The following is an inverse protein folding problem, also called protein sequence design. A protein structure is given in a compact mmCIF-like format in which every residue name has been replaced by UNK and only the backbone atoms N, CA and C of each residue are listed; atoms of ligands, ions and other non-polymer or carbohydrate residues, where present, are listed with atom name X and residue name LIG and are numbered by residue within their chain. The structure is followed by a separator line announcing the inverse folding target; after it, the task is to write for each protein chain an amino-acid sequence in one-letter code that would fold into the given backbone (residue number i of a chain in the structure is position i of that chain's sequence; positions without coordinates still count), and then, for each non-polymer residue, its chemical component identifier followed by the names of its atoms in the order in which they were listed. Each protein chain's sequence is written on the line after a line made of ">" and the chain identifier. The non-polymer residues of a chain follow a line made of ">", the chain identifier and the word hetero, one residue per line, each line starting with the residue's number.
data_IF_321615257843
#
_entry.id   IF_321615257843
#
_cell.length_a   1.000
_cell.length_b   1.000
_cell.length_c   1.000
_cell.angle_alpha   90.00
_cell.angle_beta   90.00
_cell.angle_gamma   90.00
#
_symmetry.space_group_name_H-M   'P 1'
#
loop_
_entity.id
_entity.type
_entity.pdbx_description
1 polymer ?
#
# COMPACT_ATOMS: atom_id res chain seq x y z
N UNK A 1 -24.89 -4.04 10.49
CA UNK A 1 -24.46 -2.57 11.22
C UNK A 1 -23.56 -2.34 11.03
N UNK A 2 -22.43 -3.59 10.63
CA UNK A 2 -20.96 -3.73 10.89
C UNK A 2 -20.48 -3.19 9.19
N UNK A 3 -21.23 -3.58 8.42
CA UNK A 3 -20.82 -3.04 6.91
C UNK A 3 -20.84 -1.71 6.40
N UNK A 4 -21.97 -0.62 7.30
CA UNK A 4 -21.96 0.65 7.09
C UNK A 4 -20.72 1.47 7.72
N UNK A 5 -19.79 1.55 8.43
CA UNK A 5 -18.75 2.06 9.22
C UNK A 5 -17.58 1.93 7.78
N UNK A 6 -17.06 0.84 7.67
CA UNK A 6 -16.44 0.84 6.55
C UNK A 6 -16.35 1.30 5.34
N UNK A 7 -17.64 1.54 4.67
CA UNK A 7 -17.74 2.57 3.74
C UNK A 7 -17.33 4.28 3.58
N UNK A 8 -17.55 4.57 5.29
CA UNK A 8 -17.22 5.69 5.63
C UNK A 8 -15.97 5.92 6.19
N UNK A 9 -15.00 5.37 5.69
CA UNK A 9 -13.52 5.55 6.24
C UNK A 9 -12.94 5.65 4.92
N UNK A 10 -12.53 7.47 4.67
CA UNK A 10 -12.38 7.83 4.11
C UNK A 10 -10.57 8.19 3.60
N UNK A 11 -10.06 7.31 4.83
CA UNK A 11 -8.39 7.44 4.56
C UNK A 11 -8.15 6.10 5.28
N UNK A 12 -9.20 4.86 5.19
CA UNK A 12 -8.61 3.76 5.00
C UNK A 12 -8.17 2.73 4.00
N UNK A 13 -7.24 1.87 4.44
CA UNK A 13 -6.60 1.53 2.73
C UNK A 13 -7.33 0.13 2.58
N UNK A 14 -8.85 0.10 2.94
CA UNK A 14 -9.98 -0.76 2.05
C UNK A 14 -10.45 -0.10 1.01
N UNK A 15 -10.44 -1.08 -0.40
CA UNK A 15 -11.81 -0.96 -1.57
C UNK A 15 -12.86 -1.18 -1.50
N UNK A 16 -13.81 -0.27 -2.10
CA UNK A 16 -15.11 -0.67 -2.49
C UNK A 16 -14.84 -1.59 -4.18
N UNK A 17 -15.83 -2.33 -4.43
CA UNK A 17 -16.16 -2.57 -5.48
C UNK A 17 -16.20 -1.76 -6.45
N UNK A 18 -17.14 -0.14 -6.60
CA UNK A 18 -16.84 0.34 -7.45
C UNK A 18 -15.38 1.47 -7.30
N UNK A 19 -15.04 1.50 -6.32
CA UNK A 19 -13.91 2.00 -6.10
C UNK A 19 -12.74 1.55 -6.91
N UNK A 20 -12.81 -0.43 -7.16
CA UNK A 20 -11.79 -0.39 -7.68
C UNK A 20 -11.54 -0.23 -9.28
N UNK A 21 -12.82 -0.16 -10.00
CA UNK A 21 -12.62 -0.09 -11.37
C UNK A 21 -12.20 1.44 -11.79
N UNK A 22 -12.69 2.50 -11.04
CA UNK A 22 -12.31 3.90 -11.24
C UNK A 22 -10.67 3.82 -10.80
N UNK A 23 -10.55 3.26 -10.20
CA UNK A 23 -8.44 3.27 -9.57
C UNK A 23 -7.87 2.46 -10.54
N UNK A 24 -8.54 1.37 -11.39
CA UNK A 24 -7.91 0.65 -12.19
C UNK A 24 -7.46 2.04 -13.28
N UNK A 25 -8.69 2.46 -13.80
CA UNK A 25 -8.77 3.47 -14.29
C UNK A 25 -7.59 4.85 -14.79
N UNK A 26 -7.18 5.32 -13.46
CA UNK A 26 -6.34 6.07 -12.93
C UNK A 26 -4.94 5.46 -12.89
N UNK A 27 -4.71 4.11 -12.80
CA UNK A 27 -3.14 3.54 -12.92
C UNK A 27 -2.37 4.29 -14.41
N UNK A 28 -1.68 4.56 -14.17
CA UNK A 28 -0.59 4.54 -15.19
C UNK A 28 -0.26 3.30 -15.93
N UNK A 29 0.60 3.13 -17.18
CA UNK A 29 -0.06 2.19 -17.89
C UNK A 29 1.98 2.00 -18.49
N UNK A 30 2.91 3.39 -18.12
CA UNK A 30 3.89 2.89 -18.22
C UNK A 30 4.84 3.74 -17.25
N UNK A 31 6.32 3.63 -17.26
CA UNK A 31 6.99 4.29 -16.32
C UNK A 31 6.98 5.57 -16.76
N UNK A 32 7.23 6.29 -17.76
CA UNK A 32 6.84 7.43 -18.50
C UNK A 32 6.18 8.31 -17.41
N UNK A 33 4.70 7.12 -17.45
CA UNK A 33 3.22 8.30 -16.74
C UNK A 33 3.74 7.88 -15.41
N UNK A 34 4.52 7.22 -14.84
CA UNK A 34 4.44 6.80 -13.59
C UNK A 34 5.28 7.82 -12.90
N UNK A 35 4.82 8.86 -12.05
CA UNK A 35 5.12 9.95 -11.26
C UNK A 35 5.71 9.96 -9.89
N UNK A 36 6.39 10.09 -10.02
CA UNK A 36 7.55 10.10 -8.56
C UNK A 36 8.59 8.27 -8.77
N UNK A 37 9.21 8.42 -7.55
CA UNK A 37 9.70 6.76 -7.05
C UNK A 37 11.18 7.27 -8.27
N UNK A 38 11.66 8.31 -8.78
CA UNK A 38 12.26 8.19 -9.81
C UNK A 38 13.91 7.07 -10.26
N UNK A 39 14.64 6.95 -8.66
CA UNK A 39 15.65 6.02 -8.47
C UNK A 39 14.63 4.49 -8.97
N UNK A 40 13.50 4.33 -8.40
CA UNK A 40 13.10 3.07 -8.58
C UNK A 40 12.60 2.65 -10.16
N UNK A 41 12.10 4.11 -10.72
CA UNK A 41 12.12 4.14 -11.84
C UNK A 41 13.22 3.86 -13.07
N UNK A 42 14.19 4.63 -12.93
CA UNK A 42 15.83 4.74 -13.20
C UNK A 42 16.33 3.12 -13.71
N UNK A 43 16.13 2.87 -12.10
CA UNK A 43 16.99 0.94 -12.04
C UNK A 43 15.68 -0.27 -12.79
N UNK A 44 14.23 0.18 -12.88
CA UNK A 44 13.80 -0.73 -13.65
C UNK A 44 13.84 -0.11 -15.44
N UNK A 45 14.19 0.62 -15.35
CA UNK A 45 14.18 0.86 -16.61
C UNK A 45 15.23 0.24 -17.52
N UNK A 46 16.55 0.49 -16.21
CA UNK A 46 17.48 -0.79 -17.06
C UNK A 46 17.47 -1.86 -17.16
N UNK A 47 16.90 -2.64 -15.94
CA UNK A 47 16.45 -4.16 -16.11
C UNK A 47 15.73 -4.24 -16.63
N UNK A 48 14.93 -3.72 -17.19
CA UNK A 48 14.01 -4.03 -18.30
C UNK A 48 14.58 -4.03 -19.63
N UNK A 49 15.11 -3.23 -19.79
CA UNK A 49 15.52 -2.94 -21.60
C UNK A 49 16.97 -4.36 -21.70
N UNK A 50 17.69 -4.45 -20.58
CA UNK A 50 18.34 -5.05 -20.55
C UNK A 50 17.50 -6.16 -20.92
N UNK A 51 16.74 -6.49 -20.16
CA UNK A 51 15.99 -8.53 -20.54
C UNK A 51 15.40 -8.39 -21.57
N UNK A 52 14.88 -7.47 -22.22
CA UNK A 52 14.32 -7.61 -23.82
C UNK A 52 15.35 -7.52 -24.57
N UNK A 53 16.60 -6.86 -24.29
CA UNK A 53 17.83 -7.07 -25.66
C UNK A 53 18.18 -8.29 -25.42
N UNK A 54 18.34 -9.17 -24.44
CA UNK A 54 18.81 -10.30 -23.84
C UNK A 54 17.70 -11.50 -24.66
N UNK A 55 16.65 -11.14 -24.69
CA UNK A 55 15.21 -11.94 -25.22
C UNK A 55 15.16 -12.59 -23.87
N UNK A 56 15.17 -12.54 -22.56
CA UNK A 56 14.92 -12.80 -21.43
C UNK A 56 13.92 -12.68 -20.39
N UNK A 57 13.02 -13.06 -19.50
CA UNK A 57 12.73 -12.74 -18.38
C UNK A 57 13.13 -11.92 -17.41
N UNK A 58 12.30 -11.00 -16.88
CA UNK A 58 12.83 -10.05 -16.04
C UNK A 58 13.43 -11.05 -14.84
N UNK A 59 14.50 -10.63 -13.77
CA UNK A 59 14.83 -10.95 -12.70
C UNK A 59 14.11 -10.98 -12.28
N UNK A 60 13.61 -12.12 -10.96
CA UNK A 60 12.04 -11.93 -9.54
C UNK A 60 12.52 -10.32 -9.03
N UNK A 61 11.18 -9.78 -8.88
CA UNK A 61 11.26 -8.30 -8.61
C UNK A 61 10.59 -8.49 -7.03
N UNK A 62 11.02 -7.47 -5.97
CA UNK A 62 10.38 -7.29 -4.38
C UNK A 62 10.28 -6.16 -4.46
N UNK A 63 9.27 -5.83 -4.63
CA UNK A 63 8.46 -4.50 -3.79
C UNK A 63 8.37 -4.25 -2.56
N UNK A 64 8.68 -3.65 -1.88
CA UNK A 64 8.41 -3.23 -0.53
C UNK A 64 8.31 -1.57 0.13
N UNK A 65 7.19 -1.64 0.64
CA UNK A 65 7.27 -0.32 1.38
C UNK A 65 5.61 0.34 1.87
N UNK A 66 4.93 1.35 2.43
CA UNK A 66 3.70 1.81 2.72
C UNK A 66 2.60 0.93 1.88
N UNK A 67 1.67 1.02 2.32
CA UNK A 67 0.35 0.54 1.45
C UNK A 67 0.32 1.96 0.44
N UNK A 68 -0.57 1.91 -0.21
CA UNK A 68 -0.86 2.63 -1.06
C UNK A 68 0.03 3.91 -2.00
N UNK A 69 1.32 2.81 -2.28
CA UNK A 69 1.93 3.64 -2.71
C UNK A 69 2.31 3.15 -3.99
N UNK A 70 1.70 2.50 -4.73
CA UNK A 70 1.48 2.16 -6.14
C UNK A 70 2.76 0.40 -6.75
N UNK A 71 2.82 -0.12 -5.44
CA UNK A 71 3.19 -1.32 -6.20
C UNK A 71 2.67 -2.14 -6.62
N UNK A 72 1.49 -2.81 -6.93
CA UNK A 72 0.41 -3.48 -7.78
C UNK A 72 0.53 -2.68 -9.20
N UNK A 73 0.34 -1.29 -9.51
CA UNK A 73 0.57 -0.69 -10.49
C UNK A 73 1.76 -0.79 -11.13
N UNK A 74 2.66 -0.82 -10.29
CA UNK A 74 4.31 -0.66 -10.75
C UNK A 74 4.92 -2.23 -11.74
N UNK A 75 3.93 -3.16 -11.18
CA UNK A 75 3.58 -4.42 -11.23
C UNK A 75 2.91 -4.68 -12.49
N UNK A 76 1.94 -4.59 -13.03
CA UNK A 76 1.39 -3.70 -14.62
C UNK A 76 2.43 -3.02 -15.12
N UNK A 77 2.95 -1.94 -14.75
CA UNK A 77 4.26 -1.65 -15.80
C UNK A 77 4.71 -2.64 -16.12
N UNK A 78 5.58 -2.71 -15.73
CA UNK A 78 6.65 -4.38 -15.91
C UNK A 78 6.03 -5.37 -16.80
N UNK A 79 4.97 -5.42 -16.67
CA UNK A 79 4.42 -6.64 -17.16
C UNK A 79 4.00 -5.81 -18.96
N UNK A 80 3.49 -4.61 -18.79
CA UNK A 80 3.34 -3.37 -19.89
C UNK A 80 4.49 -3.68 -21.12
N UNK A 81 6.11 -2.88 -20.40
CA UNK A 81 7.07 -2.71 -20.39
C UNK A 81 7.68 -3.88 -20.81
N UNK A 82 7.49 -4.73 -20.31
CA UNK A 82 8.12 -6.27 -20.99
C UNK A 82 7.13 -6.70 -22.47
N UNK A 83 6.15 -6.44 -22.24
CA UNK A 83 5.07 -7.11 -23.35
C UNK A 83 4.32 -7.96 -23.10
N UNK A 84 4.18 -8.37 -21.99
CA UNK A 84 3.82 -9.95 -21.63
C UNK A 84 3.10 -9.44 -20.90
N UNK A 85 1.91 -10.65 -20.62
CA UNK A 85 1.07 -10.80 -19.73
C UNK A 85 0.82 -10.92 -17.92
N UNK A 86 0.08 -10.35 -17.06
CA UNK A 86 0.21 -10.21 -15.84
C UNK A 86 -0.55 -11.22 -15.10
N UNK A 87 -0.54 -12.39 -13.96
CA UNK A 87 -1.51 -12.55 -13.49
C UNK A 87 -1.29 -11.81 -12.23
N UNK A 88 -2.47 -12.11 -11.61
CA UNK A 88 -2.17 -10.53 -10.25
C UNK A 88 -3.03 -11.97 -8.92
N UNK A 89 -2.49 -12.30 -8.09
CA UNK A 89 -3.39 -12.82 -6.93
C UNK A 89 -2.71 -12.01 -5.24
N UNK A 90 -3.11 -12.61 -4.46
CA UNK A 90 -2.53 -12.32 -2.82
C UNK A 90 -2.54 -13.39 -2.31
N UNK A 91 -1.25 -13.35 -1.23
CA UNK A 91 -1.00 -14.19 0.05
C UNK A 91 -1.93 -14.55 0.55
N UNK A 92 -2.68 -14.30 1.03
CA UNK A 92 -3.96 -14.88 1.45
C UNK A 92 -5.09 -15.73 0.72
N UNK A 93 -5.08 -15.34 -0.51
CA UNK A 93 -5.74 -15.86 -1.57
C UNK A 93 -5.12 -17.47 -1.93
N UNK A 94 -4.01 -17.68 -1.94
CA UNK A 94 -3.24 -18.79 -2.22
C UNK A 94 -2.54 -19.66 -0.57
N UNK A 95 -3.60 -20.55 -0.24
CA UNK A 95 -3.80 -21.36 0.31
C UNK A 95 -2.81 -22.32 1.19
N UNK A 96 -3.23 -22.71 0.22
CA UNK A 96 -2.56 -24.26 -0.34
C UNK A 96 -1.22 -24.57 -1.44
N UNK A 97 -0.69 -25.49 -1.91
CA UNK A 97 0.42 -25.49 -2.66
C UNK A 97 -0.70 -25.63 -3.76
N UNK A 98 -1.32 -26.64 -4.19
CA UNK A 98 -1.89 -26.53 -5.38
C UNK A 98 -2.88 -25.52 -6.01
N UNK A 99 -2.72 -24.64 -5.20
CA UNK A 99 -3.92 -23.37 -5.68
C UNK A 99 -2.24 -22.15 -6.44
N UNK A 100 -1.29 -22.35 -5.88
CA UNK A 100 0.28 -22.13 -6.29
C UNK A 100 0.42 -22.90 -7.83
N UNK A 101 0.73 -23.61 -7.29
CA UNK A 101 0.62 -24.70 -8.79
C UNK A 101 -0.34 -24.68 -9.82
N UNK A 102 -1.26 -24.71 -9.62
CA UNK A 102 -2.01 -24.13 -10.67
C UNK A 102 -1.88 -22.74 -11.48
N UNK A 103 -2.16 -21.72 -10.61
CA UNK A 103 -1.50 -20.21 -11.06
C UNK A 103 -0.07 -20.33 -11.67
N UNK A 104 1.16 -21.28 -11.46
CA UNK A 104 2.38 -21.22 -12.17
C UNK A 104 2.13 -21.98 -13.30
N UNK A 105 1.33 -23.11 -13.36
CA UNK A 105 1.29 -24.17 -14.64
C UNK A 105 0.67 -23.23 -15.87
N UNK A 106 -0.52 -22.43 -15.51
CA UNK A 106 -1.01 -21.36 -16.21
C UNK A 106 -0.45 -20.06 -17.06
N UNK A 107 0.74 -19.93 -16.27
CA UNK A 107 1.83 -18.90 -17.04
C UNK A 107 2.41 -19.57 -18.50
N UNK A 108 2.45 -18.78 -19.07
CA UNK A 108 3.13 -18.62 -20.76
C UNK A 108 4.56 -18.02 -20.40
N UNK A 109 5.61 -18.23 -21.30
CA UNK A 109 6.78 -17.31 -21.23
C UNK A 109 7.18 -16.38 -21.39
N UNK A 110 7.49 -15.81 -20.25
CA UNK A 110 7.80 -14.33 -20.02
C UNK A 110 6.82 -13.76 -18.85
N UNK A 111 5.31 -14.24 -18.65
CA UNK A 111 4.66 -14.19 -18.08
C UNK A 111 4.55 -13.46 -16.71
N UNK A 112 4.30 -12.51 -15.91
CA UNK A 112 4.41 -11.75 -14.85
C UNK A 112 3.35 -12.30 -13.66
N UNK A 113 3.94 -13.30 -12.83
CA UNK A 113 2.90 -13.49 -11.65
C UNK A 113 3.19 -12.66 -10.08
N UNK A 114 2.26 -12.17 -10.10
CA UNK A 114 2.06 -10.51 -9.39
C UNK A 114 1.58 -11.06 -7.94
N UNK A 115 1.97 -11.12 -6.48
CA UNK A 115 1.54 -11.52 -5.63
C UNK A 115 1.66 -10.51 -4.34
N UNK A 116 0.02 -9.89 -4.12
CA UNK A 116 0.52 -8.76 -3.15
C UNK A 116 0.60 -9.72 -2.30
N UNK A 117 0.91 -8.82 -0.86
CA UNK A 117 1.59 -8.92 0.99
C UNK A 117 2.20 -10.64 0.51
N UNK A 118 2.83 -10.91 -0.13
CA UNK A 118 3.82 -12.11 -0.14
C UNK A 118 4.19 -12.15 1.28
N UNK A 119 4.35 -11.91 1.90
CA UNK A 119 4.58 -12.27 3.48
C UNK A 119 3.60 -12.82 3.80
N UNK A 120 2.39 -12.83 3.55
CA UNK A 120 1.08 -13.83 4.15
C UNK A 120 1.15 -15.19 3.73
N UNK A 121 2.40 -15.43 2.72
CA UNK A 121 1.95 -16.94 2.30
C UNK A 121 2.26 -17.76 3.19
N UNK A 122 1.52 -18.97 3.68
CA UNK A 122 2.14 -19.73 4.62
C UNK A 122 3.64 -20.62 3.96
N UNK A 123 4.02 -20.91 5.46
CA UNK A 123 5.53 -21.28 4.96
C UNK A 123 5.42 -23.24 3.66
N UNK A 124 4.41 -23.56 3.88
CA UNK A 124 4.22 -24.42 2.97
C UNK A 124 3.77 -24.34 1.55
N UNK A 125 3.46 -23.14 1.04
CA UNK A 125 3.41 -22.62 0.01
C UNK A 125 4.44 -21.95 -0.51
N UNK A 126 5.63 -21.36 0.22
CA UNK A 126 6.65 -20.42 0.20
C UNK A 126 7.62 -21.67 -0.35
N UNK A 127 8.29 -23.25 0.44
CA UNK A 127 8.44 -24.16 -0.18
C UNK A 127 8.04 -24.79 -1.27
N UNK A 128 7.43 -24.87 -2.17
CA UNK A 128 7.17 -24.88 -3.48
C UNK A 128 7.48 -23.90 -4.52
N UNK A 129 7.38 -22.27 -3.79
CA UNK A 129 7.71 -21.13 -4.56
C UNK A 129 9.27 -21.27 -5.32
N UNK A 130 9.95 -21.81 -4.01
CA UNK A 130 11.61 -21.72 -4.12
C UNK A 130 12.17 -22.61 -5.50
N UNK A 131 11.86 -23.95 -5.71
CA UNK A 131 12.55 -24.45 -6.44
C UNK A 131 11.34 -24.10 -7.72
N UNK A 132 10.42 -23.45 -8.02
CA UNK A 132 9.59 -22.45 -8.99
C UNK A 132 10.15 -21.40 -9.60
N UNK A 133 11.27 -20.54 -8.35
CA UNK A 133 12.05 -19.26 -8.79
C UNK A 133 13.40 -19.45 -9.37
N UNK A 134 13.93 -20.67 -8.60
CA UNK A 134 15.28 -21.27 -8.66
C UNK A 134 15.57 -21.89 -10.26
N UNK A 135 14.72 -23.14 -10.18
CA UNK A 135 15.20 -24.16 -11.42
C UNK A 135 14.19 -24.48 -11.91
N UNK A 136 12.79 -23.15 -11.97
CA UNK A 136 11.75 -23.25 -13.07
C UNK A 136 11.13 -24.49 -12.83
N UNK A 137 11.15 -24.99 -11.91
CA UNK A 137 10.45 -26.38 -11.68
C UNK A 137 9.45 -26.64 -10.28
N UNK A 138 8.41 -27.37 -10.58
CA UNK A 138 7.50 -27.89 -9.86
C UNK A 138 7.46 -29.17 -8.96
N UNK A 139 7.58 -29.55 -8.33
CA UNK A 139 7.88 -30.53 -7.63
C UNK A 139 6.19 -31.37 -6.68
N UNK A 140 5.78 -32.31 -7.55
CA UNK A 140 4.32 -32.34 -6.71
C UNK A 140 4.27 -34.06 -6.86
N UNK A 141 3.74 -34.09 -5.31
CA UNK A 141 3.88 -35.45 -4.55
C UNK A 141 2.24 -35.66 -4.98
N UNK A 142 2.18 -37.01 -6.07
CA UNK A 142 1.04 -37.79 -6.02
C UNK A 142 1.00 -38.64 -5.49
N UNK A 143 -0.14 -39.09 -4.71
CA UNK A 143 -0.41 -39.99 -3.79
C UNK A 143 -0.31 -40.14 -1.91
N UNK A 144 -0.75 -41.29 -1.79
CA UNK A 144 -0.29 -41.11 0.01
C UNK A 144 0.05 -41.89 0.43
N UNK A 145 1.44 -41.97 1.65
CA UNK A 145 1.90 -43.16 2.33
C UNK A 145 3.27 -43.17 1.64
N UNK A 146 4.24 -45.12 1.35
CA UNK A 146 5.55 -45.34 1.20
C UNK A 146 4.66 -45.60 -0.52
N UNK A 147 3.87 -45.30 -1.17
CA UNK A 147 4.04 -45.35 -2.59
C UNK A 147 3.32 -44.11 -3.62
N UNK A 148 3.61 -42.87 -2.46
CA UNK A 148 3.89 -41.83 -3.38
C UNK A 148 5.09 -41.37 -4.43
N UNK A 149 4.45 -40.86 -5.04
CA UNK A 149 5.84 -40.43 -5.95
C UNK A 149 5.98 -38.65 -6.60
N UNK A 150 7.27 -38.52 -6.01
CA UNK A 150 6.74 -37.11 -6.68
C UNK A 150 7.49 -37.60 -8.50
N UNK A 151 6.34 -35.85 -8.94
CA UNK A 151 6.33 -35.67 -10.22
C UNK A 151 7.12 -34.09 -10.63
N UNK A 152 8.45 -34.34 -11.17
CA UNK A 152 9.06 -32.84 -11.34
C UNK A 152 8.39 -32.07 -12.65
N UNK A 153 7.53 -31.31 -12.48
CA UNK A 153 7.08 -30.56 -14.00
C UNK A 153 7.99 -29.09 -14.37
N UNK A 154 8.12 -28.90 -15.33
CA UNK A 154 9.04 -28.18 -15.96
C UNK A 154 8.60 -26.81 -16.03
N UNK A 155 8.30 -25.54 -15.92
CA UNK A 155 7.74 -24.23 -15.76
C UNK A 155 8.33 -23.50 -16.82
N UNK A 156 7.42 -22.43 -17.36
CA UNK A 156 8.36 -21.71 -18.40
C UNK A 156 8.94 -20.21 -17.69
N UNK A 157 10.11 -20.37 -18.27
CA UNK A 157 10.63 -18.85 -17.90
C UNK A 157 9.41 -17.81 -17.45
N UNK A 158 9.51 -17.02 -15.89
CA UNK A 158 8.19 -15.63 -15.67
C UNK A 158 9.36 -15.56 -14.51
N UNK A 159 8.75 -14.13 -14.82
CA UNK A 159 8.96 -13.14 -13.42
C UNK A 159 7.50 -13.39 -12.36
N UNK A 160 8.52 -13.15 -11.17
CA UNK A 160 8.00 -13.07 -9.94
C UNK A 160 7.98 -12.00 -9.34
N UNK A 161 6.84 -10.80 -9.33
CA UNK A 161 6.84 -9.44 -8.65
C UNK A 161 5.82 -10.06 -7.21
N UNK A 162 7.02 -9.76 -6.10
CA UNK A 162 6.10 -9.99 -4.91
C UNK A 162 6.09 -8.49 -4.16
N UNK A 163 5.22 -8.50 -4.04
CA UNK A 163 4.76 -6.97 -2.97
C UNK A 163 4.46 -7.19 -1.32
N UNK A 164 5.14 -6.22 -0.39
CA UNK A 164 4.96 -6.21 0.66
C UNK A 164 4.88 -5.10 1.62
N UNK A 165 3.90 -4.96 2.66
CA UNK A 165 3.90 -3.68 3.10
C UNK A 165 4.99 -4.03 4.76
N UNK A 166 5.55 -5.59 4.84
CA UNK A 166 6.45 -6.05 5.93
C UNK A 166 7.41 -6.69 5.59
N UNK A 167 8.26 -6.23 5.03
CA UNK A 167 9.70 -6.98 4.42
C UNK A 167 9.84 -7.54 5.54
N UNK A 168 9.94 -7.45 6.86
CA UNK A 168 11.08 -7.78 7.99
C UNK A 168 9.99 -8.74 8.12
N UNK A 169 8.93 -9.60 8.02
CA UNK A 169 8.06 -11.11 8.04
C UNK A 169 8.53 -11.53 6.76
N UNK A 170 9.08 -11.19 5.51
CA UNK A 170 9.55 -11.88 4.76
C UNK A 170 10.50 -13.09 5.06
N UNK A 171 10.42 -14.47 4.95
CA UNK A 171 11.19 -15.30 5.24
C UNK A 171 12.74 -15.13 4.42
N UNK A 172 13.58 -15.32 5.25
CA UNK A 172 15.41 -15.23 4.30
C UNK A 172 15.32 -15.71 3.09
N UNK A 173 15.10 -17.00 3.42
CA UNK A 173 15.00 -18.25 1.95
C UNK A 173 14.44 -17.26 0.60
N UNK A 174 13.44 -16.76 0.91
CA UNK A 174 12.50 -16.47 -0.10
C UNK A 174 13.07 -14.98 -0.16
N UNK A 175 13.34 -14.07 0.21
CA UNK A 175 13.67 -13.07 -0.03
C UNK A 175 15.10 -12.68 -0.72
N UNK A 176 16.03 -13.76 -0.27
CA UNK A 176 17.32 -13.79 -0.85
C UNK A 176 17.17 -14.72 -2.59
N UNK A 177 16.10 -15.01 -3.11
CA UNK A 177 16.12 -15.36 -4.35
C UNK A 177 15.14 -14.28 -5.34
N UNK A 178 15.19 -12.92 -4.53
CA UNK A 178 14.59 -11.99 -5.67
C UNK A 178 16.08 -11.09 -6.10
N UNK A 179 15.98 -11.36 -6.70
CA UNK A 179 17.33 -10.90 -7.77
C UNK A 179 17.38 -8.99 -7.84
N UNK A 180 15.96 -8.54 -8.12
CA UNK A 180 15.71 -7.06 -7.46
C UNK A 180 15.09 -6.95 -6.73
N UNK A 181 15.79 -5.77 -5.91
CA UNK A 181 14.54 -5.55 -4.54
C UNK A 181 14.91 -3.58 -4.44
N UNK A 182 13.18 -3.30 -4.59
CA UNK A 182 12.71 -1.98 -4.51
C UNK A 182 12.04 -1.17 -3.30
N UNK A 183 12.32 -0.55 -2.94
CA UNK A 183 11.53 -0.14 -1.98
C UNK A 183 11.03 1.53 -2.16
N UNK A 184 9.92 1.43 -2.12
CA UNK A 184 8.65 2.39 -2.69
C UNK A 184 8.95 3.43 -1.84
N UNK A 185 9.17 4.42 -1.39
CA UNK A 185 9.21 5.71 -0.55
C UNK A 185 7.76 6.63 -0.86
N UNK A 186 7.44 7.20 0.40
CA UNK A 186 6.15 8.40 0.55
C UNK A 186 6.25 9.46 -0.48
N UNK A 187 5.58 9.89 -1.46
CA UNK A 187 5.12 11.06 -2.42
C UNK A 187 5.34 12.38 -1.82
N UNK A 188 6.22 13.10 -2.56
CA UNK A 188 5.85 14.78 -2.03
C UNK A 188 4.86 15.34 -2.20
N UNK A 189 4.15 15.93 -1.62
CA UNK A 189 2.79 17.09 -1.98
C UNK A 189 2.91 17.60 -3.35
N UNK A 190 4.34 17.77 -3.82
CA UNK A 190 4.36 18.47 -5.21
C UNK A 190 4.14 17.54 -6.15
N UNK A 191 4.40 16.20 -6.20
CA UNK A 191 4.25 14.48 -6.71
C UNK A 191 2.48 14.30 -6.81
N UNK A 192 2.58 14.29 -5.44
CA UNK A 192 1.12 14.18 -5.62
C UNK A 192 -0.07 15.17 -6.47
N UNK A 193 0.59 16.52 -5.95
CA UNK A 193 -0.44 17.67 -6.80
C UNK A 193 -0.28 17.43 -8.43
N UNK A 194 0.61 16.41 -8.50
CA UNK A 194 0.21 16.62 -9.79
C UNK A 194 -0.16 14.83 -10.25
N UNK A 195 -0.18 14.19 -9.46
CA UNK A 195 -0.62 12.69 -9.52
C UNK A 195 -2.40 13.29 -9.53
N UNK A 196 -2.79 13.68 -8.60
CA UNK A 196 -4.39 14.71 -8.26
C UNK A 196 -4.61 15.14 -9.99
N UNK A 197 -3.67 15.99 -10.24
CA UNK A 197 -4.28 16.35 -11.08
C UNK A 197 -3.84 15.86 -13.03
N UNK A 198 -3.52 15.03 -13.05
CA UNK A 198 -3.57 14.13 -13.97
C UNK A 198 -4.52 13.06 -13.34
N UNK A 199 -4.92 12.79 -12.62
CA UNK A 199 -6.09 11.73 -12.27
C UNK A 199 -7.86 12.58 -12.56
N UNK A 200 -7.31 13.92 -11.99
CA UNK A 200 -8.80 14.78 -12.55
C UNK A 200 -8.89 15.16 -13.85
N UNK A 201 -7.91 15.17 -14.84
CA UNK A 201 -7.89 15.19 -16.11
C UNK A 201 -8.39 13.65 -16.74
N UNK A 202 -8.01 12.57 -16.00
CA UNK A 202 -8.74 11.43 -16.62
C UNK A 202 -10.41 11.13 -16.52
N UNK A 203 -10.73 11.58 -15.04
CA UNK A 203 -11.56 11.64 -14.39
C UNK A 203 -12.46 13.05 -15.21
N UNK A 204 -12.07 14.02 -15.84
CA UNK A 204 -13.08 15.32 -16.30
C UNK A 204 -13.47 16.07 -14.88
N UNK A 205 -12.39 16.34 -13.97
CA UNK A 205 -13.02 17.37 -13.11
C UNK A 205 -12.01 18.28 -13.41
N UNK A 206 -12.74 19.45 -13.40
CA UNK A 206 -11.86 20.93 -13.34
C UNK A 206 -11.22 21.03 -11.98
N UNK A 207 -9.52 21.18 -12.23
CA UNK A 207 -9.00 21.38 -10.38
C UNK A 207 -8.09 22.41 -10.92
N UNK A 208 -7.63 23.61 -10.13
CA UNK A 208 -6.78 24.50 -10.14
C UNK A 208 -5.86 23.93 -9.68
N UNK A 209 -4.56 24.42 -9.17
CA UNK A 209 -3.08 24.40 -8.78
C UNK A 209 -3.48 23.79 -7.34
N UNK A 210 -3.78 25.24 -6.63
CA UNK A 210 -3.51 25.38 -5.22
C UNK A 210 -5.02 24.16 -4.69
N UNK A 211 -6.20 23.96 -5.72
CA UNK A 211 -6.96 22.93 -5.03
C UNK A 211 -5.89 21.47 -4.82
N UNK A 212 -5.23 21.33 -5.94
CA UNK A 212 -4.54 19.96 -6.00
C UNK A 212 -3.63 19.70 -4.93
N UNK A 213 -2.79 21.09 -4.58
CA UNK A 213 -1.95 20.94 -3.62
C UNK A 213 -2.57 20.95 -1.98
N UNK A 214 -4.29 21.50 -1.76
CA UNK A 214 -4.38 21.05 -0.88
C UNK A 214 -5.17 19.64 -0.42
N UNK A 215 -5.47 19.56 -1.88
CA UNK A 215 -5.80 17.62 -1.50
C UNK A 215 -4.15 16.79 -1.24
N UNK A 216 -3.21 17.42 -1.93
CA UNK A 216 -2.08 16.45 -1.79
C UNK A 216 -1.32 16.63 -0.59
N UNK A 217 -1.22 17.97 0.21
CA UNK A 217 -0.94 18.14 1.57
C UNK A 217 -1.59 17.37 2.40
N UNK A 218 -2.76 17.03 2.42
CA UNK A 218 -3.73 15.98 3.56
C UNK A 218 -3.48 14.47 2.88
N UNK A 219 -3.02 13.91 1.93
CA UNK A 219 -3.19 12.79 1.58
C UNK A 219 -1.95 11.51 1.91
N UNK A 220 -1.24 12.11 3.30
CA UNK A 220 -0.46 11.04 3.61
C UNK A 220 0.59 10.50 2.83
N UNK A 221 0.92 11.35 1.89
CA UNK A 221 2.72 10.53 1.00
C UNK A 221 1.89 9.76 0.27
N UNK A 222 0.57 9.37 0.44
CA UNK A 222 0.22 8.03 -0.88
C UNK A 222 -0.77 8.62 -1.42
N UNK A 223 -0.91 7.68 -3.23
CA UNK A 223 -1.41 8.08 -3.94
C UNK A 223 -2.96 7.40 -3.97
N UNK A 224 -3.20 6.42 -3.67
CA UNK A 224 -4.50 5.76 -3.12
C UNK A 224 -5.30 7.27 -2.26
N UNK A 225 -4.64 7.72 -1.14
CA UNK A 225 -5.41 8.69 -0.20
C UNK A 225 -5.85 9.67 -1.03
N UNK A 226 -4.53 10.51 -1.97
CA UNK A 226 -4.91 11.64 -2.67
C UNK A 226 -6.22 11.37 -3.86
N UNK A 227 -6.43 10.06 -4.28
CA UNK A 227 -7.30 9.97 -5.29
C UNK A 227 -8.88 9.91 -4.99
N UNK A 228 -8.57 8.98 -3.40
CA UNK A 228 -9.86 9.40 -2.27
C UNK A 228 -10.63 10.48 -2.09
N UNK A 229 -9.49 11.39 -2.11
CA UNK A 229 -9.68 12.83 -1.39
C UNK A 229 -10.16 13.44 -2.56
N UNK A 230 -9.63 13.38 -3.78
CA UNK A 230 -10.05 13.79 -5.11
C UNK A 230 -11.16 13.71 -5.44
N UNK A 231 -11.72 12.46 -5.57
CA UNK A 231 -13.43 12.19 -5.98
C UNK A 231 -14.01 12.70 -4.18
N UNK A 232 -13.70 12.97 -3.64
CA UNK A 232 -14.88 13.44 -2.28
C UNK A 232 -15.08 15.09 -2.90
N UNK A 233 -13.33 15.41 -2.93
CA UNK A 233 -13.79 16.89 -3.62
C UNK A 233 -14.33 17.09 -4.47
N UNK A 234 -14.73 16.62 -5.41
CA UNK A 234 -15.30 16.51 -6.60
C UNK A 234 -17.11 16.43 -6.37
N UNK A 235 -17.14 15.76 -5.45
CA UNK A 235 -19.10 15.66 -4.94
C UNK A 235 -18.84 16.99 -4.48
N UNK A 236 -18.39 17.22 -3.42
CA UNK A 236 -18.85 18.79 -2.89
C UNK A 236 -18.42 20.09 -3.73
N UNK A 237 -17.55 19.96 -4.56
CA UNK A 237 -17.73 21.03 -5.55
C UNK A 237 -18.64 21.05 -6.60
N UNK A 238 -19.01 20.19 -7.09
CA UNK A 238 -20.29 20.07 -7.86
C UNK A 238 -21.31 20.54 -7.33
N UNK A 239 -21.92 20.22 -5.95
CA UNK A 239 -22.78 20.20 -5.29
C UNK A 239 -23.10 22.24 -4.44
N UNK A 240 -21.94 22.51 -4.27
CA UNK A 240 -21.77 24.19 -3.31
C UNK A 240 -20.76 24.79 -4.61
N UNK A 241 -20.25 24.11 -5.45
CA UNK A 241 -19.26 25.47 -6.41
C UNK A 241 -19.40 25.33 -7.21
N UNK A 242 -18.88 25.71 -8.27
CA UNK A 242 -19.22 26.07 -9.92
C UNK A 242 -18.47 24.69 -10.60
N UNK A 243 -18.52 23.59 -9.73
CA UNK A 243 -18.07 22.48 -10.18
C UNK A 243 -16.39 22.06 -10.12
N UNK A 244 -15.79 23.10 -10.22
CA UNK A 244 -14.36 23.48 -10.08
C UNK A 244 -13.63 23.20 -8.51
N UNK A 245 -12.64 22.84 -8.33
CA UNK A 245 -12.09 22.28 -6.96
C UNK A 245 -11.05 23.28 -7.08
N UNK A 246 -10.83 24.18 -6.64
CA UNK A 246 -10.41 25.33 -6.42
C UNK A 246 -9.43 25.31 -4.71
N UNK A 247 -8.81 26.01 -3.84
CA UNK A 247 -8.34 25.93 -2.87
C UNK A 247 -9.95 25.98 -1.77
N UNK A 248 -10.24 27.20 -2.06
CA UNK A 248 -11.53 26.75 -1.06
C UNK A 248 -12.63 25.84 -1.11
N UNK A 249 -12.51 25.19 -2.09
CA UNK A 249 -13.63 23.78 -2.46
C UNK A 249 -13.10 22.72 -1.69
N UNK A 250 -11.77 22.45 -2.13
CA UNK A 250 -10.78 21.53 -1.40
C UNK A 250 -11.06 21.85 -0.04
N UNK A 251 -10.67 22.89 0.68
CA UNK A 251 -10.77 22.94 2.06
C UNK A 251 -12.19 22.89 3.03
N UNK A 252 -13.13 23.34 2.57
CA UNK A 252 -14.62 22.84 2.56
C UNK A 252 -15.08 21.25 2.69
N UNK A 253 -14.39 21.05 1.96
CA UNK A 253 -14.47 19.10 1.59
C UNK A 253 -14.14 18.75 2.58
N UNK A 254 -12.30 19.20 2.42
CA UNK A 254 -11.40 18.00 3.92
C UNK A 254 -11.90 18.73 5.31
N UNK A 255 -12.17 20.02 5.09
CA UNK A 255 -12.94 20.19 6.82
C UNK A 255 -14.20 19.21 7.08
N UNK A 256 -15.23 19.07 6.10
CA UNK A 256 -16.43 17.98 6.06
C UNK A 256 -15.79 16.65 6.37
N UNK A 257 -15.32 16.52 5.45
CA UNK A 257 -14.48 15.29 6.15
C UNK A 257 -13.80 14.75 7.37
N UNK A 258 -13.81 15.83 8.04
CA UNK A 258 -12.81 16.06 9.24
C UNK A 258 -11.24 15.74 9.14
N UNK A 259 -10.86 16.32 8.07
CA UNK A 259 -9.25 16.04 7.44
C UNK A 259 -9.21 17.10 7.59
N UNK A 260 -7.97 17.16 8.75
CA UNK A 260 -6.60 18.06 9.49
C UNK A 260 -5.80 18.71 8.36
N UNK A 261 -4.96 19.41 8.68
CA UNK A 261 -3.82 19.89 7.85
C UNK A 261 -2.96 18.76 7.34
N UNK A 262 -2.86 18.12 8.64
CA UNK A 262 -2.24 16.91 8.35
C UNK A 262 -2.55 15.59 7.52
N UNK A 263 -3.56 15.72 7.57
CA UNK A 263 -4.41 14.53 7.20
C UNK A 263 -4.88 13.62 8.10
N UNK A 264 -4.81 13.86 9.48
CA UNK A 264 -5.54 13.61 10.48
C UNK A 264 -6.91 13.19 10.41
N UNK A 265 -7.74 12.02 10.18
CA UNK A 265 -8.98 12.12 10.14
C UNK A 265 -9.57 11.51 11.95
N UNK A 266 -11.11 11.86 11.64
CA UNK A 266 -11.51 11.52 12.92
C UNK A 266 -11.09 10.37 14.09
N UNK A 267 -10.61 9.31 13.41
CA UNK A 267 -10.55 8.46 14.20
C UNK A 267 -9.01 8.52 14.48
N UNK A 268 -7.70 8.92 13.89
CA UNK A 268 -6.12 9.49 14.24
C UNK A 268 -6.66 10.06 15.83
N UNK A 269 -7.09 11.46 15.70
CA UNK A 269 -7.29 12.13 16.55
C UNK A 269 -8.25 11.54 17.92
N UNK A 270 -9.27 10.74 17.97
CA UNK A 270 -9.97 9.84 18.79
C UNK A 270 -8.87 9.01 19.24
N UNK A 271 -7.87 8.18 18.66
CA UNK A 271 -7.19 7.91 19.39
C UNK A 271 -6.03 8.17 20.03
N UNK A 272 -5.17 9.37 19.84
CA UNK A 272 -4.33 10.37 20.16
C UNK A 272 -4.86 10.90 21.27
N UNK A 273 -6.24 11.07 21.18
CA UNK A 273 -7.00 12.28 22.70
C UNK A 273 -7.49 10.85 23.93
N UNK A 274 -7.71 10.12 22.80
CA UNK A 274 -8.26 9.03 24.01
C UNK A 274 -6.86 8.36 25.18
N UNK A 275 -5.43 8.31 24.32
CA UNK A 275 -4.68 7.90 24.69
C UNK A 275 -4.19 9.33 25.76
N UNK A 276 -4.45 10.63 25.32
CA UNK A 276 -3.66 11.38 26.02
C UNK A 276 -4.64 11.69 27.68
N UNK A 277 -6.13 11.69 27.36
CA UNK A 277 -6.96 12.05 28.71
C UNK A 277 -7.09 11.00 29.20
N UNK A 278 -6.74 9.96 28.82
CA UNK A 278 -7.23 8.42 29.23
C UNK A 278 -5.96 7.31 30.16
N UNK A 279 -4.91 7.95 29.70
CA UNK A 279 -3.34 7.22 29.67
C UNK A 279 -2.37 8.03 29.95
N UNK A 280 -2.96 9.40 30.35
CA UNK A 280 -1.65 10.42 30.24
C UNK A 280 -1.01 10.36 28.99
N UNK A 281 -0.57 9.73 28.15
CA UNK A 281 -0.10 9.79 26.76
C UNK A 281 0.60 8.89 27.19
N UNK A 282 0.35 7.51 27.64
CA UNK A 282 0.76 6.23 27.59
C UNK A 282 2.15 6.03 28.72
N UNK A 283 2.69 4.70 28.62
CA UNK A 283 2.31 3.78 27.46
C UNK A 283 1.32 3.10 27.28
N UNK A 284 0.74 2.66 26.35
CA UNK A 284 -0.65 2.08 26.36
C UNK A 284 -0.36 0.63 25.28
N UNK A 285 -1.39 -0.45 25.90
CA UNK A 285 -1.00 -1.56 24.74
C UNK A 285 -1.61 -1.18 23.61
N UNK A 286 -1.15 -2.08 22.62
CA UNK A 286 -2.50 -1.92 21.25
C UNK A 286 -3.96 -2.22 21.74
N UNK A 287 -3.90 -3.89 22.26
CA UNK A 287 -5.44 -4.04 22.76
C UNK A 287 -6.14 -3.21 23.58
N UNK A 288 -5.84 -2.58 24.27
CA UNK A 288 -6.06 -1.35 25.23
C UNK A 288 -6.54 -0.25 24.36
N UNK A 289 -5.56 0.32 23.38
CA UNK A 289 -5.91 1.44 22.61
C UNK A 289 -6.93 0.94 21.76
N UNK A 290 -7.25 -0.52 20.92
CA UNK A 290 -8.04 -0.40 20.31
C UNK A 290 -9.82 -0.08 21.06
N UNK A 291 -9.95 -1.34 22.14
CA UNK A 291 -10.85 -1.59 22.86
C UNK A 291 -11.27 0.02 23.13
N UNK A 292 -10.46 0.73 23.59
CA UNK A 292 -10.71 2.43 24.15
C UNK A 292 -11.30 3.08 22.70
N UNK A 293 -11.06 2.66 22.01
CA UNK A 293 -11.72 3.52 20.60
C UNK A 293 -12.73 3.04 19.97
N UNK A 294 -13.18 1.64 20.29
CA UNK A 294 -14.00 0.44 19.09
C UNK A 294 -13.75 0.15 18.32
N UNK A 295 -12.13 0.06 17.83
CA UNK A 295 -11.34 -0.56 16.72
C UNK A 295 -10.43 -1.61 16.71
N UNK A 296 -10.97 -2.21 15.58
CA UNK A 296 -9.80 -3.59 15.76
C UNK A 296 -8.03 -3.25 15.99
N UNK A 297 -7.58 -4.25 16.76
CA UNK A 297 -6.36 -3.82 17.00
C UNK A 297 -5.47 -3.91 15.95
N UNK A 298 -5.74 -4.74 14.81
CA UNK A 298 -5.14 -4.81 13.48
C UNK A 298 -4.87 -3.56 13.04
N UNK A 299 -6.36 -3.14 12.78
CA UNK A 299 -6.88 -2.11 11.69
C UNK A 299 -5.73 -1.00 12.16
N UNK A 300 -6.13 -0.55 13.71
CA UNK A 300 -4.97 0.54 14.22
C UNK A 300 -3.07 0.17 13.90
N UNK A 301 -2.94 -0.90 14.26
CA UNK A 301 -1.00 -1.57 13.89
C UNK A 301 -0.79 -1.42 12.31
N UNK A 302 -2.15 -1.29 11.28
CA UNK A 302 -1.81 -1.49 10.00
C UNK A 302 -1.97 -0.49 9.21
N UNK A 303 -3.01 0.59 9.88
CA UNK A 303 -3.69 1.97 9.03
C UNK A 303 -3.69 3.08 9.80
N UNK A 304 -3.48 2.71 10.94
CA UNK A 304 -3.39 4.66 11.82
C UNK A 304 -2.14 4.84 12.47
N UNK A 305 -1.38 3.41 13.33
CA UNK A 305 0.23 3.77 13.76
C UNK A 305 1.29 4.21 12.73
N UNK A 306 1.29 3.04 11.58
CA UNK A 306 2.27 3.30 10.85
C UNK A 306 2.35 5.49 10.37
N UNK A 307 1.58 6.03 10.02
CA UNK A 307 1.07 7.53 9.73
C UNK A 307 1.96 7.88 10.97
N UNK A 308 0.97 8.09 12.15
CA UNK A 308 1.36 8.96 13.48
C UNK A 308 2.79 8.76 13.82
N UNK A 309 3.24 7.38 13.38
CA UNK A 309 5.05 7.12 14.08
C UNK A 309 5.51 8.06 12.88
N UNK A 310 4.93 8.13 11.55
CA UNK A 310 5.68 8.54 10.63
C UNK A 310 6.35 10.19 10.82
N UNK A 311 4.60 11.08 11.10
CA UNK A 311 4.66 12.53 11.47
C UNK A 311 5.13 12.62 13.08
N UNK A 312 5.70 11.33 14.13
CA UNK A 312 6.47 11.67 15.02
C UNK A 312 5.43 12.14 16.04
N UNK A 313 3.59 11.81 15.70
CA UNK A 313 2.58 11.96 16.78
C UNK A 313 2.89 10.28 18.15
N UNK A 314 3.29 9.52 17.37
CA UNK A 314 3.26 7.99 18.08
C UNK A 314 4.33 7.75 17.99
N UNK A 315 4.92 7.27 19.10
CA UNK A 315 5.97 6.51 19.45
C UNK A 315 5.78 5.07 20.08
N UNK A 316 6.87 3.97 19.31
CA UNK A 316 6.55 2.40 20.30
C UNK A 316 7.66 2.19 21.01
N UNK A 317 6.97 1.95 22.15
CA UNK A 317 8.18 1.27 23.52
C UNK A 317 7.63 -0.35 23.76
N UNK A 318 8.89 -0.60 24.04
CA UNK A 318 8.71 -2.23 24.96
C UNK A 318 7.36 -2.16 25.82
N UNK A 319 7.01 -1.11 26.47
CA UNK A 319 5.67 -1.23 27.32
C UNK A 319 4.82 -0.73 26.55
N UNK A 320 4.55 -0.27 25.29
CA UNK A 320 3.42 0.12 24.43
C UNK A 320 3.43 1.51 23.90
N UNK A 321 2.25 2.01 23.62
CA UNK A 321 2.25 2.97 22.66
C UNK A 321 2.36 4.25 23.20
N UNK A 322 3.49 5.20 23.03
CA UNK A 322 3.10 6.52 23.69
C UNK A 322 2.74 7.84 22.24
N UNK A 323 2.20 8.74 22.76
CA UNK A 323 2.32 10.00 22.11
C UNK A 323 2.97 10.81 22.78
N UNK A 324 3.46 11.82 21.46
CA UNK A 324 4.58 12.57 21.81
C UNK A 324 4.25 13.48 22.08
N UNK A 325 5.33 14.76 22.12
CA UNK A 325 4.75 16.20 22.94
C UNK A 325 4.54 17.05 21.33
N UNK A 326 4.71 16.35 20.04
CA UNK A 326 4.08 17.02 19.02
C UNK A 326 2.94 16.65 18.70
N UNK A 327 2.28 15.48 18.87
CA UNK A 327 0.64 15.35 19.18
C UNK A 327 0.37 16.18 19.96
N UNK A 328 0.58 16.20 21.66
CA UNK A 328 0.15 17.19 22.36
C UNK A 328 0.09 18.57 21.91
N UNK A 329 0.64 18.70 21.25
CA UNK A 329 1.13 20.43 20.51
C UNK A 329 -0.28 20.62 19.69
N UNK A 330 0.32 19.55 18.57
CA UNK A 330 -1.23 19.96 17.30
C UNK A 330 -2.85 19.29 18.12
N UNK A 331 -2.95 18.92 18.88
CA UNK A 331 -4.25 18.59 19.10
C UNK A 331 -5.11 19.33 20.50
N UNK A 332 -3.81 20.73 20.75
CA UNK A 332 -4.19 21.29 21.70
C UNK A 332 -4.05 21.18 22.87
N UNK A 333 -3.51 19.87 23.30
CA UNK A 333 -3.15 19.86 24.71
C UNK A 333 -2.65 20.51 25.39
N UNK A 334 -1.89 20.58 26.72
CA UNK A 334 -0.82 20.79 27.73
C UNK A 334 -0.39 19.55 28.03
N UNK A 335 0.63 19.04 28.12
CA UNK A 335 0.99 18.19 28.60
C UNK A 335 1.69 18.35 30.31
N UNK A 336 1.09 18.00 30.76
CA UNK A 336 1.30 18.11 32.95
C UNK A 336 2.44 17.32 33.01
N UNK A 337 3.66 17.90 33.26
CA UNK A 337 4.86 17.44 34.19
C UNK A 337 5.89 17.09 32.90
N UNK A 338 6.57 18.40 32.39
CA UNK A 338 7.85 17.84 32.23
C UNK A 338 8.57 19.26 33.34
N UNK A 339 8.93 18.48 34.54
CA UNK A 339 9.86 19.09 35.27
C UNK A 339 11.05 18.93 34.55
N UNK A 340 11.48 20.31 34.10
CA UNK A 340 13.06 20.42 33.73
C UNK A 340 14.01 20.12 34.75
N UNK A 341 14.97 18.80 34.50
CA UNK A 341 15.94 18.92 34.98
C UNK A 341 16.79 19.67 34.79
N UNK A 342 17.20 20.33 35.59
CA UNK A 342 18.23 21.25 34.89
C UNK A 342 19.24 21.07 35.79
#
# INVERSE_FOLDING_TARGET
>A
MEDMDLENRIVSTGLTETDTDIENSLRPKTLEDYIGQDKVKENLAIYIEAARTRGEALDHVLLYGPPGLGKTTLAGIIANEMGVNIRVTSGPAIEKQGDLAALLTNLQEGDVLFIDEIHRLNRSVEEVLYPAMEDRALDIIIGKGPSARSIRLDLPNFTLVGATTRAGQLSAPLRDRFGVILRLELYTDEQLATIVKRSAGILNIPIEQDGALQIASRSRGTPRIANRLLKRSRDFAQVKYDGVINAEAAEDALSRMEIDQLGLDGIDRRLLTTMIKNYNGGPVGLETSAAAIGEEAVTIEDVYEPYLMQIGFLSRTPRGRCVTPAAYRHLGFQQDGQQTLL
#
